data_IF_675113592483
#
_entry.id   IF_675113592483
#
_cell.length_a   1.000
_cell.length_b   1.000
_cell.length_c   1.000
_cell.angle_alpha   90.00
_cell.angle_beta   90.00
_cell.angle_gamma   90.00
#
_symmetry.space_group_name_H-M   'P 1'
#
loop_
_entity.id
_entity.type
_entity.pdbx_description
1 polymer ?
#
# COMPACT_ATOMS: atom_id res chain seq x y z
N UNK A 1 -10.94 -10.67 23.19
CA UNK A 1 -9.72 -10.13 21.73
C UNK A 1 -10.00 -10.90 20.66
N UNK A 2 -10.33 -10.06 19.48
CA UNK A 2 -10.48 -11.10 18.12
C UNK A 2 -9.12 -11.02 17.22
N UNK A 3 -8.52 -12.31 16.78
CA UNK A 3 -7.73 -12.58 16.01
C UNK A 3 -7.63 -11.43 14.94
N UNK A 4 -6.75 -11.47 14.09
CA UNK A 4 -6.47 -10.53 13.14
C UNK A 4 -6.74 -11.36 12.04
N UNK A 5 -7.75 -10.56 11.37
CA UNK A 5 -8.50 -11.21 9.99
C UNK A 5 -9.73 -12.17 10.25
N UNK A 6 -10.23 -12.03 11.82
CA UNK A 6 -11.29 -12.40 12.05
C UNK A 6 -12.46 -11.01 11.77
N UNK A 7 -14.09 -11.56 12.48
CA UNK A 7 -15.13 -10.45 12.54
C UNK A 7 -16.16 -11.19 13.68
N UNK A 8 -17.37 -10.11 14.08
CA UNK A 8 -17.83 -11.06 14.72
C UNK A 8 -19.57 -9.81 14.74
N UNK A 9 -20.48 -10.70 14.90
CA UNK A 9 -21.40 -10.14 14.74
C UNK A 9 -21.46 -9.88 16.57
N UNK A 10 -21.58 -8.11 17.05
CA UNK A 10 -21.38 -7.23 18.37
C UNK A 10 -22.77 -6.10 18.53
N UNK A 11 -22.97 -6.37 19.80
CA UNK A 11 -23.78 -5.13 20.16
C UNK A 11 -23.27 -3.83 20.37
N UNK A 12 -23.26 -2.72 19.48
CA UNK A 12 -22.02 -1.70 19.81
C UNK A 12 -23.09 -0.76 20.29
N UNK A 13 -23.23 0.20 21.47
CA UNK A 13 -23.93 1.17 21.54
C UNK A 13 -25.63 1.18 21.62
N UNK A 14 -26.22 -0.64 21.98
CA UNK A 14 -27.26 -0.58 21.96
C UNK A 14 -27.91 -1.40 20.51
N UNK A 15 -27.07 -1.21 19.52
CA UNK A 15 -27.20 -1.81 18.21
C UNK A 15 -26.23 -2.81 17.21
N UNK A 16 -26.64 -3.75 17.00
CA UNK A 16 -25.87 -4.70 16.30
C UNK A 16 -25.04 -4.45 15.32
N UNK A 17 -23.98 -4.59 15.24
CA UNK A 17 -22.93 -4.25 14.11
C UNK A 17 -21.58 -5.66 13.89
N UNK A 18 -21.26 -5.09 12.85
CA UNK A 18 -20.46 -6.16 12.72
C UNK A 18 -18.67 -5.60 12.72
N UNK A 19 -17.86 -6.40 14.12
CA UNK A 19 -16.79 -5.91 14.32
C UNK A 19 -15.52 -6.51 13.61
N UNK A 20 -14.82 -5.86 12.91
CA UNK A 20 -13.64 -6.83 12.15
C UNK A 20 -12.68 -6.39 12.46
N UNK A 21 -11.74 -7.47 12.94
CA UNK A 21 -10.36 -7.17 13.40
C UNK A 21 -9.51 -7.48 12.01
N UNK A 22 -9.72 -6.13 11.32
CA UNK A 22 -8.92 -5.84 10.59
C UNK A 22 -8.64 -4.34 10.24
N UNK A 23 -7.75 -3.47 8.96
CA UNK A 23 -7.27 -2.01 8.76
C UNK A 23 -6.48 -2.19 8.15
N UNK A 24 -5.96 -0.65 7.82
CA UNK A 24 -5.44 -0.08 6.78
C UNK A 24 -4.04 0.32 7.53
N UNK A 25 -3.49 0.30 8.54
CA UNK A 25 -2.52 1.10 9.26
C UNK A 25 -1.15 0.15 9.55
N UNK A 26 -1.69 -1.18 9.71
CA UNK A 26 -0.94 -1.93 10.04
C UNK A 26 -0.06 -1.93 11.51
N UNK A 27 -1.14 -1.13 12.36
CA UNK A 27 -1.06 -0.83 13.66
C UNK A 27 -2.14 -1.44 14.44
N UNK A 28 -2.75 -2.44 13.81
CA UNK A 28 -3.77 -3.46 14.62
C UNK A 28 -5.33 -2.56 14.45
N UNK A 29 -6.17 -2.63 15.39
CA UNK A 29 -7.52 -1.85 15.23
C UNK A 29 -8.64 -2.42 14.44
N UNK A 30 -10.13 -1.80 14.80
CA UNK A 30 -10.86 -2.24 14.34
C UNK A 30 -11.72 -2.11 13.18
N UNK A 31 -12.68 -2.29 12.37
CA UNK A 31 -13.16 -1.80 11.21
C UNK A 31 -14.90 -2.10 11.56
N UNK A 32 -15.52 -1.02 12.28
CA UNK A 32 -16.78 -0.66 12.41
C UNK A 32 -17.85 -0.64 11.12
N UNK A 33 -18.71 -1.93 11.03
CA UNK A 33 -19.92 -2.32 9.86
C UNK A 33 -21.01 -1.90 10.35
N UNK A 34 -21.47 -0.60 10.55
CA UNK A 34 -22.26 0.06 11.60
C UNK A 34 -24.22 0.72 10.26
N UNK A 35 -25.60 0.44 10.59
CA UNK A 35 -26.32 0.88 10.35
C UNK A 35 -26.00 2.49 9.79
N UNK A 36 -26.67 3.07 8.66
CA UNK A 36 -25.85 4.45 8.18
C UNK A 36 -26.51 5.29 9.62
N UNK A 37 -28.27 4.83 10.07
CA UNK A 37 -28.54 5.87 11.05
C UNK A 37 -27.78 6.09 11.82
N UNK A 38 -27.27 5.38 12.16
CA UNK A 38 -26.67 5.18 13.99
C UNK A 38 -25.07 5.83 13.63
N UNK A 39 -24.55 6.21 12.64
CA UNK A 39 -23.24 6.57 11.97
C UNK A 39 -22.69 7.79 12.98
N UNK A 40 -23.59 8.81 12.78
CA UNK A 40 -23.32 9.90 13.97
C UNK A 40 -23.20 9.89 15.03
N UNK A 41 -24.24 9.41 16.03
CA UNK A 41 -23.91 9.12 17.03
C UNK A 41 -22.76 8.01 17.83
N UNK A 42 -22.38 7.08 16.75
CA UNK A 42 -20.84 6.11 16.85
C UNK A 42 -19.84 7.20 16.82
N UNK A 43 -19.76 7.79 15.96
CA UNK A 43 -18.75 8.84 15.68
C UNK A 43 -18.55 10.09 17.19
N UNK A 44 -19.69 10.70 17.54
CA UNK A 44 -19.96 11.40 18.31
C UNK A 44 -19.49 10.50 19.49
N UNK A 45 -19.76 9.32 19.99
CA UNK A 45 -19.32 8.77 20.89
C UNK A 45 -18.09 8.50 21.18
N UNK A 46 -17.45 8.33 20.11
CA UNK A 46 -15.64 7.74 20.04
C UNK A 46 -15.14 9.17 20.12
N UNK A 47 -15.77 10.00 18.97
CA UNK A 47 -14.94 11.39 20.19
C UNK A 47 -15.31 11.65 21.37
N UNK A 48 -15.93 11.43 22.24
CA UNK A 48 -16.29 12.03 23.36
C UNK A 48 -15.78 11.54 24.30
N UNK A 49 -15.47 9.62 23.74
CA UNK A 49 -14.09 9.36 24.47
C UNK A 49 -12.56 8.97 24.39
N UNK A 50 -12.15 10.01 23.61
CA UNK A 50 -11.28 10.69 23.47
C UNK A 50 -10.48 10.26 22.11
N UNK A 51 -11.29 9.27 21.48
CA UNK A 51 -10.41 8.74 20.22
C UNK A 51 -10.22 9.95 18.59
N UNK A 52 -8.97 10.06 18.43
CA UNK A 52 -8.83 11.44 17.62
C UNK A 52 -8.98 11.12 16.34
N UNK A 53 -10.16 12.11 15.70
CA UNK A 53 -10.03 12.09 14.18
C UNK A 53 -8.92 11.85 13.21
N UNK A 54 -8.91 10.85 12.03
CA UNK A 54 -8.30 10.91 11.30
C UNK A 54 -8.67 11.06 9.85
N UNK A 55 -7.84 11.90 8.94
CA UNK A 55 -8.14 12.38 8.01
C UNK A 55 -7.80 11.27 6.84
N UNK A 56 -7.92 11.72 5.64
CA UNK A 56 -7.86 10.59 4.26
C UNK A 56 -6.42 10.48 3.91
N UNK A 57 -5.75 11.98 4.52
CA UNK A 57 -4.41 12.53 4.10
C UNK A 57 -3.59 11.15 5.30
N UNK A 58 -3.50 10.97 6.67
CA UNK A 58 -3.30 10.42 7.77
C UNK A 58 -3.73 8.88 6.84
N UNK A 59 -4.83 8.57 6.67
CA UNK A 59 -4.96 6.98 5.89
C UNK A 59 -4.03 6.73 5.03
N UNK A 60 -3.85 7.73 4.09
CA UNK A 60 -2.75 7.43 2.82
C UNK A 60 -1.74 7.54 3.39
N UNK A 61 -0.99 7.81 3.90
CA UNK A 61 0.12 8.14 4.69
C UNK A 61 0.68 6.97 5.74
N UNK A 62 -0.29 6.46 6.44
CA UNK A 62 -0.11 4.97 7.00
C UNK A 62 -0.05 3.70 6.21
N UNK A 63 -1.31 3.51 5.51
CA UNK A 63 -0.92 2.64 4.54
C UNK A 63 0.68 2.51 3.54
N UNK A 64 0.73 3.58 3.19
CA UNK A 64 2.23 3.88 2.47
C UNK A 64 3.17 3.21 3.23
N UNK A 65 3.35 3.87 4.61
CA UNK A 65 4.64 3.11 5.65
C UNK A 65 4.53 1.98 5.58
N UNK A 66 3.34 1.27 5.48
CA UNK A 66 3.29 -0.12 5.52
C UNK A 66 3.71 -1.32 4.10
N UNK A 67 3.23 0.03 3.00
CA UNK A 67 3.27 -0.30 1.99
C UNK A 67 1.93 -1.49 1.33
N UNK A 68 1.14 -0.77 1.85
CA UNK A 68 -0.68 -1.35 1.59
C UNK A 68 -0.85 -0.79 0.23
N UNK A 69 -0.92 -1.71 -1.00
CA UNK A 69 -2.26 -1.36 -2.05
C UNK A 69 -2.75 -0.14 -1.90
N UNK A 70 -3.08 0.78 -2.75
CA UNK A 70 -4.42 1.51 -3.01
C UNK A 70 -5.08 0.84 -4.74
N UNK A 71 -5.80 0.43 -4.55
CA UNK A 71 -6.55 0.27 -5.83
C UNK A 71 -7.20 1.39 -6.70
N UNK A 72 -6.94 1.64 -8.08
CA UNK A 72 -6.89 2.71 -8.96
C UNK A 72 -5.46 3.21 -9.07
N UNK A 73 -4.46 3.10 -7.45
CA UNK A 73 -3.18 3.64 -8.06
C UNK A 73 -2.08 2.48 -8.27
N UNK A 74 -2.37 1.64 -7.21
CA UNK A 74 -1.09 0.90 -7.45
C UNK A 74 -1.29 -0.68 -7.89
N UNK A 75 -2.80 -0.95 -8.29
CA UNK A 75 -3.31 -1.58 -8.55
C UNK A 75 -4.38 -1.53 -8.77
N UNK A 76 -5.24 -2.23 -9.82
CA UNK A 76 -6.20 -2.40 -11.02
C UNK A 76 -6.28 -3.04 -11.80
N UNK A 77 -7.32 -3.45 -12.18
CA UNK A 77 -8.09 -4.53 -13.24
C UNK A 77 -6.69 -4.69 -14.45
N UNK A 78 -5.62 -4.18 -14.30
CA UNK A 78 -4.63 -3.85 -15.74
C UNK A 78 -3.84 -5.18 -14.59
N UNK A 79 -3.66 -4.87 -13.71
CA UNK A 79 -2.60 -5.30 -12.62
C UNK A 79 -2.89 -6.77 -12.06
N UNK A 80 -1.54 -7.85 -12.77
CA UNK A 80 -1.60 -9.23 -11.78
C UNK A 80 -0.95 -9.16 -10.19
N UNK A 81 -1.60 -10.15 -9.30
CA UNK A 81 -1.01 -10.32 -8.28
C UNK A 81 0.31 -10.19 -7.87
N UNK A 82 1.03 -11.16 -8.79
CA UNK A 82 2.38 -11.38 -8.95
C UNK A 82 3.53 -10.47 -9.28
N UNK A 83 3.13 -9.38 -10.32
CA UNK A 83 3.74 -7.72 -10.53
C UNK A 83 3.40 -7.20 -9.07
N UNK A 84 2.18 -7.43 -8.91
CA UNK A 84 1.80 -6.42 -7.16
C UNK A 84 2.64 -6.75 -5.88
N UNK A 85 3.69 -8.00 -6.48
CA UNK A 85 3.91 -8.62 -5.01
C UNK A 85 2.74 -9.36 -3.99
N UNK A 86 2.02 -9.44 -4.70
CA UNK A 86 0.91 -10.79 -3.93
C UNK A 86 0.68 -11.28 -4.01
N UNK A 87 1.78 -12.47 -4.72
CA UNK A 87 1.73 -13.54 -4.90
C UNK A 87 1.54 -14.61 -3.88
N UNK A 88 1.70 -13.90 -2.80
CA UNK A 88 2.07 -14.75 -1.56
C UNK A 88 0.37 -15.28 -0.96
N UNK A 89 -0.75 -14.60 -1.51
CA UNK A 89 -2.19 -14.40 -1.36
C UNK A 89 -2.22 -15.45 -1.95
N UNK A 90 -2.12 -15.61 -3.50
CA UNK A 90 -2.37 -16.10 -4.43
C UNK A 90 -2.42 -18.09 -4.20
N UNK A 91 -3.12 -18.10 -4.18
CA UNK A 91 -3.09 -19.77 -3.87
C UNK A 91 -3.48 -20.78 -4.90
N UNK A 92 -2.51 -21.07 -5.52
CA UNK A 92 -2.71 -22.02 -6.72
C UNK A 92 -3.21 -23.30 -6.30
N UNK A 93 -3.37 -24.27 -5.76
CA UNK A 93 -3.89 -25.24 -5.09
C UNK A 93 -5.58 -25.33 -5.39
N UNK A 94 -6.08 -23.67 -5.41
CA UNK A 94 -7.68 -24.04 -5.75
C UNK A 94 -8.08 -23.39 -7.22
N UNK A 95 -8.64 -23.80 -7.83
CA UNK A 95 -9.51 -23.26 -9.48
C UNK A 95 -9.68 -21.69 -8.87
N UNK A 96 -9.47 -20.74 -10.11
CA UNK A 96 -9.78 -19.32 -9.91
C UNK A 96 -9.39 -18.64 -11.50
N UNK A 97 -10.12 -18.09 -11.56
CA UNK A 97 -10.29 -17.11 -13.46
C UNK A 97 -8.56 -17.12 -13.16
N UNK A 98 -8.39 -17.44 -14.65
CA UNK A 98 -6.78 -16.85 -14.87
C UNK A 98 -5.78 -17.38 -14.39
N UNK A 99 -6.10 -18.42 -13.34
CA UNK A 99 -5.10 -19.48 -12.83
C UNK A 99 -3.49 -19.56 -13.69
N UNK A 100 -4.08 -20.35 -14.77
CA UNK A 100 -2.87 -20.71 -15.79
C UNK A 100 -1.70 -19.12 -16.45
N UNK A 101 -2.55 -18.48 -16.47
CA UNK A 101 -1.94 -17.09 -16.65
C UNK A 101 -1.36 -16.84 -15.59
N UNK A 102 -1.76 -16.69 -14.75
CA UNK A 102 -0.36 -16.33 -13.24
C UNK A 102 0.41 -17.16 -13.20
N UNK A 103 -0.03 -18.90 -13.28
CA UNK A 103 1.38 -20.02 -12.80
C UNK A 103 1.97 -19.83 -13.85
N UNK A 104 1.83 -19.47 -14.90
CA UNK A 104 3.27 -18.84 -16.27
C UNK A 104 3.63 -17.45 -15.81
N UNK A 105 3.37 -16.60 -15.20
CA UNK A 105 3.97 -15.19 -14.79
C UNK A 105 4.62 -15.35 -13.73
N UNK A 106 4.45 -16.52 -12.78
CA UNK A 106 5.03 -16.96 -11.03
C UNK A 106 6.04 -17.76 -12.14
N UNK A 107 6.35 -18.41 -12.74
CA UNK A 107 7.44 -19.25 -13.16
C UNK A 107 8.65 -18.74 -14.21
N UNK A 108 8.42 -17.70 -15.00
CA UNK A 108 8.98 -16.72 -15.98
C UNK A 108 9.51 -15.75 -15.25
N UNK A 109 8.26 -15.18 -14.13
CA UNK A 109 8.92 -14.08 -13.26
C UNK A 109 8.15 -12.94 -14.42
N UNK A 110 7.92 -11.86 -13.27
CA UNK A 110 6.85 -10.78 -14.36
C UNK A 110 7.76 -9.95 -14.75
N UNK A 111 7.68 -8.88 -15.77
CA UNK A 111 8.08 -8.38 -16.53
C UNK A 111 8.59 -6.66 -15.75
N UNK A 112 7.61 -6.37 -14.81
CA UNK A 112 7.75 -5.04 -13.93
C UNK A 112 7.46 -6.08 -12.51
N UNK A 113 8.09 -5.25 -11.47
CA UNK A 113 7.39 -5.24 -9.94
C UNK A 113 7.15 -4.49 -9.00
N UNK A 114 6.05 -4.37 -8.52
CA UNK A 114 5.85 -2.83 -7.51
C UNK A 114 6.83 -3.07 -6.84
N UNK A 115 7.40 -1.82 -6.34
CA UNK A 115 8.79 -1.97 -5.03
C UNK A 115 8.94 -0.60 -4.20
N UNK A 116 9.33 -0.39 -3.39
CA UNK A 116 9.44 1.00 -2.27
C UNK A 116 10.51 1.44 -2.67
N UNK A 117 10.24 2.99 -3.22
CA UNK A 117 11.35 4.06 -3.74
C UNK A 117 11.95 4.66 -2.28
N UNK A 118 12.54 4.49 -1.70
CA UNK A 118 13.40 5.61 -0.55
C UNK A 118 14.00 6.52 -1.03
N UNK A 119 13.30 8.05 -1.35
CA UNK A 119 13.70 9.19 -1.30
C UNK A 119 15.82 9.30 -0.60
N UNK A 120 16.74 9.96 -1.48
CA UNK A 120 17.75 9.83 -0.80
C UNK A 120 18.02 11.62 -0.87
N UNK A 121 17.69 11.99 -2.00
CA UNK A 121 17.61 13.26 -2.14
C UNK A 121 16.03 14.34 -1.72
N UNK A 122 16.06 15.49 -1.45
CA UNK A 122 15.08 16.51 -1.30
C UNK A 122 13.80 16.15 -2.88
N UNK A 123 12.87 15.76 -2.16
CA UNK A 123 11.37 15.54 -3.13
C UNK A 123 10.74 14.51 -2.52
N UNK A 124 9.49 14.44 -3.07
CA UNK A 124 8.32 14.13 -2.52
C UNK A 124 8.12 13.16 -4.18
N UNK A 125 8.09 11.89 -4.10
CA UNK A 125 7.39 11.17 -5.45
C UNK A 125 6.02 11.42 -5.55
N UNK A 126 5.24 11.48 -6.48
CA UNK A 126 4.13 11.24 -7.05
C UNK A 126 3.44 10.34 -7.90
N UNK A 127 1.99 10.02 -8.08
CA UNK A 127 1.45 8.95 -9.15
C UNK A 127 1.87 9.77 -10.47
N UNK A 128 2.33 8.93 -11.27
CA UNK A 128 2.64 9.33 -13.30
C UNK A 128 4.54 9.80 -13.01
N UNK A 129 5.25 10.27 -11.94
CA UNK A 129 6.47 10.51 -11.58
C UNK A 129 7.39 9.32 -12.41
N UNK A 130 8.04 9.66 -13.69
CA UNK A 130 9.11 8.56 -14.12
C UNK A 130 9.83 7.90 -13.14
N UNK A 131 10.48 6.56 -13.31
CA UNK A 131 11.62 6.45 -12.10
C UNK A 131 12.67 6.19 -13.77
N UNK A 132 13.89 6.22 -13.34
CA UNK A 132 14.94 6.65 -14.44
C UNK A 132 16.15 6.36 -13.50
N UNK A 133 16.93 5.08 -14.72
CA UNK A 133 18.76 5.03 -14.24
C UNK A 133 18.93 6.38 -14.44
N UNK A 134 20.36 5.96 -13.84
CA UNK A 134 21.65 7.46 -13.87
C UNK A 134 21.59 7.71 -15.10
N UNK A 135 21.71 7.05 -16.10
CA UNK A 135 21.64 7.47 -17.68
C UNK A 135 20.64 8.25 -18.51
N UNK A 136 19.70 8.20 -17.36
CA UNK A 136 18.15 8.89 -18.08
C UNK A 136 17.21 7.87 -18.54
N UNK A 137 17.20 6.51 -18.26
CA UNK A 137 16.52 5.79 -19.12
C UNK A 137 15.24 5.21 -18.30
N UNK A 138 13.94 5.13 -18.89
CA UNK A 138 13.03 5.05 -18.40
C UNK A 138 12.67 3.92 -17.90
N UNK A 139 12.74 3.50 -16.72
CA UNK A 139 12.22 2.09 -15.90
C UNK A 139 11.52 1.89 -15.26
N UNK A 140 10.92 2.71 -15.30
CA UNK A 140 9.43 2.28 -14.20
C UNK A 140 8.28 3.86 -14.20
N UNK A 141 7.41 3.77 -13.57
CA UNK A 141 6.22 4.86 -12.63
C UNK A 141 6.13 4.71 -11.40
N UNK A 142 6.18 6.02 -10.68
CA UNK A 142 5.17 5.92 -8.96
C UNK A 142 4.39 5.56 -9.47
N UNK A 143 3.38 4.92 -8.80
CA UNK A 143 1.97 4.74 -8.38
C UNK A 143 1.48 5.62 -6.93
N UNK A 144 1.97 5.44 -6.38
CA UNK A 144 1.79 6.17 -5.23
C UNK A 144 2.51 6.78 -4.26
N UNK A 145 2.70 7.94 -3.61
CA UNK A 145 3.89 8.98 -3.35
C UNK A 145 3.47 9.85 -2.33
N UNK A 146 4.80 9.95 -1.09
CA UNK A 146 4.34 10.61 0.10
C UNK A 146 5.41 11.26 0.64
N UNK A 147 5.34 12.20 1.62
CA UNK A 147 6.33 12.59 2.40
C UNK A 147 6.22 11.57 3.79
N UNK A 148 6.85 10.73 4.56
CA UNK A 148 6.62 10.09 5.33
C UNK A 148 6.89 10.88 6.75
N UNK A 149 5.74 11.17 7.63
CA UNK A 149 5.95 11.67 9.22
C UNK A 149 7.01 11.24 9.82
N UNK A 150 6.69 9.80 9.90
CA UNK A 150 7.66 8.55 10.81
C UNK A 150 9.44 8.56 10.03
N UNK A 151 9.23 8.49 9.42
CA UNK A 151 10.60 8.62 8.45
C UNK A 151 11.66 9.71 8.16
N UNK A 152 10.67 10.60 8.18
CA UNK A 152 11.31 11.82 8.09
C UNK A 152 11.59 12.36 6.41
N UNK A 153 11.39 11.35 4.78
CA UNK A 153 12.10 11.53 3.82
C UNK A 153 10.42 11.30 2.63
N UNK A 154 10.99 11.14 1.63
CA UNK A 154 9.91 11.14 0.74
C UNK A 154 9.67 9.74 1.15
N UNK A 155 8.52 8.61 0.23
CA UNK A 155 8.49 7.25 -0.26
C UNK A 155 7.69 7.37 -1.01
N UNK A 156 7.62 6.13 -1.61
CA UNK A 156 6.94 6.03 -2.96
C UNK A 156 7.18 4.50 -3.61
N UNK A 157 5.84 4.37 -3.81
CA UNK A 157 5.43 2.85 -4.63
C UNK A 157 5.23 2.98 -6.43
N UNK A 158 6.64 2.04 -6.40
CA UNK A 158 6.17 1.94 -7.90
C UNK A 158 6.41 0.96 -9.35
N UNK A 159 5.97 0.51 -9.66
CA UNK A 159 6.40 -0.13 -10.79
C UNK A 159 7.76 -0.15 -11.32
N UNK A 160 8.58 -1.01 -11.34
CA UNK A 160 9.91 -0.81 -11.97
C UNK A 160 10.13 -2.08 -12.90
N UNK A 161 10.71 -1.85 -14.44
CA UNK A 161 11.37 -3.56 -15.17
C UNK A 161 12.05 -3.96 -13.82
N UNK A 162 12.10 -5.62 -14.41
CA UNK A 162 12.60 -6.93 -13.30
C UNK A 162 13.82 -6.45 -12.92
N UNK A 163 14.32 -5.99 -14.18
CA UNK A 163 15.95 -6.13 -14.07
C UNK A 163 16.58 -4.92 -13.22
N UNK A 164 15.85 -3.60 -13.27
CA UNK A 164 15.99 -2.74 -12.29
C UNK A 164 15.34 -2.78 -11.03
N UNK A 165 14.54 -4.05 -10.47
CA UNK A 165 13.85 -3.82 -9.01
C UNK A 165 14.12 -5.11 -8.27
N UNK A 166 15.78 -4.68 -7.86
CA UNK A 166 16.87 -5.52 -7.23
C UNK A 166 16.78 -4.37 -6.01
N UNK A 167 16.36 -4.90 -4.74
CA UNK A 167 16.89 -4.14 -3.39
C UNK A 167 17.94 -3.71 -3.36
N UNK A 168 17.94 -2.45 -3.06
CA UNK A 168 19.58 -1.59 -3.32
C UNK A 168 19.68 -0.70 -4.47
N UNK A 169 19.32 -1.18 -5.22
CA UNK A 169 19.36 -0.68 -6.40
C UNK A 169 19.14 1.23 -6.86
N UNK A 170 20.22 2.09 -7.20
CA UNK A 170 20.16 3.30 -6.95
C UNK A 170 19.46 3.66 -8.47
N UNK A 171 18.58 4.36 -8.28
CA UNK A 171 17.55 5.13 -9.72
C UNK A 171 17.24 6.14 -9.38
N UNK A 172 16.41 6.91 -9.86
CA UNK A 172 15.89 8.19 -9.84
C UNK A 172 14.61 8.52 -9.86
N UNK A 173 13.87 9.62 -9.33
CA UNK A 173 12.80 9.52 -9.87
C UNK A 173 12.63 11.37 -10.22
N UNK A 174 11.98 11.07 -11.35
CA UNK A 174 11.80 12.45 -12.09
C UNK A 174 11.11 13.23 -11.79
N UNK A 175 11.43 14.28 -11.02
CA UNK A 175 10.50 15.29 -10.27
C UNK A 175 10.77 16.30 -11.40
N UNK A 176 9.42 17.15 -11.74
CA UNK A 176 9.26 18.04 -12.94
C UNK A 176 10.59 18.10 -13.81
N UNK A 177 11.66 19.06 -13.59
CA UNK A 177 13.06 19.02 -14.45
C UNK A 177 14.15 18.28 -14.20
N UNK A 178 13.82 17.39 -12.48
CA UNK A 178 15.02 17.30 -12.06
C UNK A 178 15.17 15.58 -11.66
N UNK A 179 16.18 14.66 -11.30
CA UNK A 179 16.15 13.61 -11.18
C UNK A 179 16.26 13.48 -10.17
N UNK A 180 15.91 13.10 -9.12
CA UNK A 180 15.88 12.91 -7.53
C UNK A 180 16.47 11.70 -7.11
N UNK A 181 17.60 11.20 -6.64
CA UNK A 181 17.86 9.83 -6.40
C UNK A 181 16.87 8.88 -5.21
N UNK A 182 17.23 8.27 -5.86
CA UNK A 182 15.62 7.59 -4.64
C UNK A 182 16.72 5.63 -4.92
N UNK A 183 15.80 4.92 -3.77
CA UNK A 183 17.01 2.98 -3.61
C UNK A 183 15.42 2.69 -3.68
N UNK A 184 15.93 1.54 -4.35
CA UNK A 184 14.51 0.71 -4.41
C UNK A 184 14.76 -0.44 -3.04
N UNK A 185 13.46 -0.73 -2.41
CA UNK A 185 13.76 -1.27 -0.98
C UNK A 185 12.21 -2.36 -1.10
N UNK A 186 12.28 -2.88 -0.43
CA UNK A 186 11.37 -3.88 -0.29
C UNK A 186 10.24 -3.42 1.03
N UNK A 187 8.83 -3.91 1.04
CA UNK A 187 8.28 -3.35 1.89
C UNK A 187 8.19 -4.02 2.99
N UNK A 188 7.40 -4.06 4.52
CA UNK A 188 6.89 -2.34 4.74
C UNK A 188 8.06 -1.44 5.01
N UNK A 189 7.89 -0.03 4.29
CA UNK A 189 9.11 0.81 4.94
C UNK A 189 8.77 1.36 6.14
N UNK A 190 8.23 1.15 6.95
CA UNK A 190 8.44 0.78 8.39
C UNK A 190 9.06 -0.63 8.97
N UNK A 191 9.74 -0.57 9.92
CA UNK A 191 9.76 -2.36 10.25
C UNK A 191 8.97 -2.32 11.31
N UNK A 192 7.98 -3.06 11.62
CA UNK A 192 7.13 -2.91 13.22
C UNK A 192 7.89 -3.90 14.03
N UNK A 193 8.51 -3.24 14.90
CA UNK A 193 9.66 -3.30 16.14
C UNK A 193 9.06 -5.03 16.75
#
# INVERSE_FOLDING_TARGET
ELDYYTFISAEVLGFECLVSATGYTGAGGYELYIPVEHSGMVWSKLLENGVTPCGLGARDTLRMEMGFCLYGNDIDETTNAIEAGLGWITKFSKDFTDKKLLEKVKSEGPSRRLKGLKMLGRGIPRKGYEVVTQSGEVVGQVTSGTMSPTLGYGIGMAYINSEFSKNGNKLSVRIRNKNIEAEVIMFPFLKQG
#
